data_IF_294850824127
#
_entry.id   IF_294850824127
#
_cell.length_a   1.000
_cell.length_b   1.000
_cell.length_c   1.000
_cell.angle_alpha   90.00
_cell.angle_beta   90.00
_cell.angle_gamma   90.00
#
_symmetry.space_group_name_H-M   'P 1'
#
loop_
_entity.id
_entity.type
_entity.pdbx_description
1 polymer ?
#
# COMPACT_ATOMS: atom_id res chain seq x y z
N UNK A 1 38.12 -4.76 -48.78
CA UNK A 1 38.25 -3.36 -48.51
C UNK A 1 37.10 -3.12 -47.05
N UNK A 2 37.66 -2.14 -46.11
CA UNK A 2 36.64 -1.81 -45.07
C UNK A 2 35.25 -0.47 -45.45
N UNK A 3 34.65 -0.88 -44.61
CA UNK A 3 33.02 -0.08 -45.19
C UNK A 3 33.14 1.30 -45.87
N UNK A 4 33.71 1.91 -45.08
CA UNK A 4 34.15 3.34 -45.62
C UNK A 4 34.89 3.71 -47.08
N UNK A 5 35.54 2.38 -47.31
CA UNK A 5 36.51 3.08 -49.04
C UNK A 5 35.75 2.06 -49.83
N UNK A 6 34.48 3.01 -50.34
CA UNK A 6 33.77 2.85 -51.33
C UNK A 6 33.45 3.16 -52.06
N UNK A 7 34.91 4.20 -52.83
CA UNK A 7 35.06 5.34 -54.07
C UNK A 7 35.90 4.21 -54.47
N UNK A 8 36.23 4.03 -55.59
CA UNK A 8 36.90 3.25 -56.46
C UNK A 8 37.35 3.66 -58.00
N UNK A 9 38.57 4.08 -57.78
CA UNK A 9 39.08 4.40 -59.63
C UNK A 9 40.18 3.40 -59.74
N UNK A 10 40.20 3.17 -60.82
CA UNK A 10 40.71 2.40 -61.65
C UNK A 10 41.68 2.55 -62.41
N UNK A 11 42.63 2.32 -63.19
CA UNK A 11 44.11 3.34 -64.21
C UNK A 11 43.73 1.90 -64.92
N UNK A 12 43.20 2.03 -66.28
CA UNK A 12 43.47 0.87 -67.65
C UNK A 12 44.48 1.00 -68.36
N UNK A 13 45.65 0.54 -68.50
CA UNK A 13 46.78 1.21 -69.47
C UNK A 13 47.04 -0.33 -70.89
N UNK A 14 46.62 0.27 -71.89
CA UNK A 14 47.34 -0.66 -72.87
C UNK A 14 48.82 -0.32 -72.84
N UNK A 15 49.55 -1.26 -74.03
CA UNK A 15 51.21 -0.69 -74.61
C UNK A 15 50.57 -0.22 -75.78
N UNK A 16 50.29 0.60 -76.40
CA UNK A 16 49.75 1.31 -77.83
C UNK A 16 51.66 0.77 -78.53
N UNK A 17 51.31 0.39 -79.77
CA UNK A 17 52.60 0.09 -80.19
C UNK A 17 52.63 0.73 -81.81
N UNK A 18 51.33 1.44 -81.73
CA UNK A 18 50.88 2.01 -82.93
C UNK A 18 50.05 3.00 -82.43
N UNK A 19 50.29 4.24 -83.53
CA UNK A 19 49.73 5.56 -83.52
C UNK A 19 47.92 5.76 -84.04
N UNK A 20 47.40 4.92 -84.28
CA UNK A 20 46.59 5.03 -84.46
C UNK A 20 45.05 3.88 -83.79
N UNK A 21 45.46 3.05 -82.84
CA UNK A 21 44.32 2.56 -82.27
C UNK A 21 43.48 3.37 -81.08
N UNK A 22 42.92 3.54 -81.22
CA UNK A 22 41.35 4.32 -80.17
C UNK A 22 41.61 3.39 -79.32
N UNK A 23 41.69 3.55 -78.29
CA UNK A 23 42.13 2.64 -76.90
C UNK A 23 40.13 2.51 -76.53
N UNK A 24 39.61 1.33 -77.49
CA UNK A 24 38.38 0.48 -77.11
C UNK A 24 38.13 -0.39 -76.07
N UNK A 25 37.90 -0.12 -74.85
CA UNK A 25 38.03 -0.56 -73.67
C UNK A 25 36.11 -0.64 -73.16
N UNK A 26 35.58 -1.81 -73.21
CA UNK A 26 34.64 -2.35 -72.49
C UNK A 26 34.68 -2.81 -70.80
N UNK A 27 33.81 -2.06 -69.67
CA UNK A 27 33.49 -2.52 -68.75
C UNK A 27 32.50 -2.82 -67.75
N UNK A 28 32.31 -3.89 -67.01
CA UNK A 28 31.02 -3.95 -66.08
C UNK A 28 31.70 -4.20 -65.06
N UNK A 29 30.96 -3.54 -64.09
CA UNK A 29 30.79 -4.49 -62.83
C UNK A 29 29.68 -4.88 -62.09
N UNK A 30 29.58 -6.06 -62.30
CA UNK A 30 29.07 -6.86 -61.75
C UNK A 30 28.62 -6.65 -60.23
N UNK A 31 27.23 -6.38 -59.43
CA UNK A 31 26.11 -6.38 -58.85
C UNK A 31 26.36 -4.75 -58.99
N UNK A 32 26.42 -3.55 -59.90
CA UNK A 32 26.17 -2.80 -59.93
C UNK A 32 25.91 -2.17 -61.68
N UNK A 33 26.55 -2.37 -62.47
CA UNK A 33 25.79 -2.24 -63.74
C UNK A 33 25.28 -3.76 -64.80
N UNK A 34 24.41 -2.99 -65.58
CA UNK A 34 22.97 -3.58 -66.23
C UNK A 34 23.84 -3.93 -67.31
N UNK A 35 24.30 -2.94 -68.17
CA UNK A 35 25.01 -3.36 -69.33
C UNK A 35 26.71 -2.72 -69.20
N UNK A 36 27.38 -3.10 -70.66
CA UNK A 36 28.93 -2.54 -70.74
C UNK A 36 28.70 -1.68 -70.65
N UNK A 37 29.59 -0.89 -70.35
CA UNK A 37 29.79 0.49 -70.54
C UNK A 37 31.36 0.88 -71.08
N UNK A 38 31.11 1.87 -72.18
CA UNK A 38 32.28 1.91 -72.60
C UNK A 38 33.24 3.26 -72.05
N UNK A 39 35.07 3.12 -72.23
CA UNK A 39 36.04 4.38 -71.91
C UNK A 39 35.28 5.59 -72.60
N UNK A 40 35.87 6.57 -72.06
CA UNK A 40 35.49 7.95 -73.21
C UNK A 40 36.49 8.27 -73.71
N UNK A 41 36.55 8.61 -75.17
CA UNK A 41 38.16 8.23 -75.75
C UNK A 41 38.67 9.70 -75.09
N UNK A 42 40.07 9.49 -74.68
CA UNK A 42 41.69 10.31 -74.39
C UNK A 42 41.38 10.32 -72.38
N UNK A 43 39.94 8.65 -72.20
CA UNK A 43 40.41 8.84 -70.76
C UNK A 43 40.69 7.18 -70.36
N UNK A 44 41.20 6.72 -69.43
CA UNK A 44 41.56 5.93 -69.26
C UNK A 44 41.26 5.21 -67.43
N UNK A 45 40.30 5.93 -67.06
CA UNK A 45 40.16 6.13 -66.08
C UNK A 45 38.54 5.27 -65.35
N UNK A 46 38.24 4.56 -64.98
CA UNK A 46 36.99 4.22 -64.64
C UNK A 46 37.08 4.33 -62.99
N UNK A 47 35.62 4.94 -62.91
CA UNK A 47 35.66 5.46 -61.28
C UNK A 47 33.88 5.04 -61.01
N UNK A 48 34.13 4.03 -59.89
CA UNK A 48 32.79 4.12 -58.98
C UNK A 48 32.17 4.86 -57.64
N UNK A 49 31.54 5.55 -57.45
CA UNK A 49 31.41 6.12 -56.06
C UNK A 49 30.40 5.67 -55.10
N UNK A 50 30.64 5.61 -53.95
CA UNK A 50 29.20 5.02 -53.23
C UNK A 50 28.57 3.18 -53.25
N UNK A 51 29.90 2.62 -53.73
CA UNK A 51 29.51 0.98 -53.85
C UNK A 51 29.03 0.78 -52.14
N UNK A 52 27.93 0.14 -52.16
CA UNK A 52 27.35 -0.68 -51.18
C UNK A 52 28.47 -1.65 -50.48
N UNK A 53 28.16 -2.07 -49.38
CA UNK A 53 28.89 -3.66 -49.17
C UNK A 53 28.13 -4.63 -49.95
N UNK A 54 29.27 -5.69 -50.38
CA UNK A 54 29.01 -7.07 -50.71
C UNK A 54 30.49 -7.05 -51.77
N UNK A 55 30.28 -8.17 -52.23
CA UNK A 55 31.00 -8.85 -53.63
C UNK A 55 30.62 -8.74 -55.00
N UNK A 56 31.49 -7.55 -55.62
CA UNK A 56 31.65 -7.23 -56.81
C UNK A 56 32.87 -7.46 -57.58
N UNK A 57 32.71 -8.14 -59.46
CA UNK A 57 33.50 -8.71 -60.21
C UNK A 57 33.51 -7.38 -61.21
N UNK A 58 34.95 -6.48 -61.38
CA UNK A 58 34.90 -5.83 -62.33
C UNK A 58 35.60 -6.80 -63.42
N UNK A 59 35.06 -6.75 -64.41
CA UNK A 59 35.39 -7.00 -65.56
C UNK A 59 35.46 -6.09 -67.13
N UNK A 60 36.94 -6.60 -67.80
CA UNK A 60 37.33 -5.13 -68.17
C UNK A 60 37.75 -5.93 -69.59
N UNK A 61 37.12 -5.54 -70.33
CA UNK A 61 37.82 -6.40 -71.88
C UNK A 61 37.76 -5.27 -72.97
N UNK A 62 38.71 -6.03 -74.11
CA UNK A 62 39.14 -4.61 -75.62
C UNK A 62 37.76 -5.74 -76.10
N UNK A 63 37.25 -4.05 -76.98
CA UNK A 63 36.49 -4.39 -77.92
C UNK A 63 37.36 -4.73 -79.64
N UNK A 64 36.71 -6.27 -79.77
CA UNK A 64 37.19 -6.58 -81.10
C UNK A 64 36.55 -5.94 -82.18
N UNK A 65 36.95 -6.07 -83.48
CA UNK A 65 36.98 -5.75 -84.75
C UNK A 65 35.40 -5.70 -85.36
N UNK A 66 34.92 -6.93 -84.54
CA UNK A 66 33.69 -7.44 -84.63
C UNK A 66 32.55 -6.59 -83.99
N UNK A 67 33.09 -5.85 -82.60
CA UNK A 67 31.53 -4.70 -82.12
C UNK A 67 32.12 -5.87 -81.11
N UNK A 68 32.07 -6.95 -80.62
CA UNK A 68 32.02 -7.29 -79.62
C UNK A 68 33.35 -7.96 -78.24
N UNK A 69 33.04 -7.94 -76.96
CA UNK A 69 34.10 -7.55 -75.99
C UNK A 69 34.93 -9.10 -76.61
N UNK A 70 36.22 -9.27 -76.21
CA UNK A 70 37.26 -10.11 -75.76
C UNK A 70 37.00 -10.97 -75.02
N UNK A 71 37.23 -12.51 -75.86
CA UNK A 71 36.72 -14.43 -75.30
C UNK A 71 38.02 -13.97 -74.07
N UNK A 72 39.16 -13.03 -73.78
CA UNK A 72 39.76 -13.00 -72.71
C UNK A 72 39.75 -11.91 -71.95
N UNK A 73 38.42 -11.47 -71.03
CA UNK A 73 38.42 -10.60 -70.17
C UNK A 73 39.38 -10.43 -69.07
N UNK A 74 39.73 -9.74 -68.52
CA UNK A 74 40.87 -8.90 -67.16
C UNK A 74 39.62 -8.75 -66.19
N UNK A 75 39.64 -10.26 -65.22
CA UNK A 75 38.27 -10.04 -64.16
C UNK A 75 39.37 -9.56 -62.38
N UNK A 76 38.69 -8.28 -62.07
CA UNK A 76 39.16 -8.28 -60.77
C UNK A 76 38.00 -8.19 -59.39
N UNK A 77 38.53 -9.33 -58.59
CA UNK A 77 37.24 -9.09 -57.55
C UNK A 77 38.00 -8.03 -56.26
N UNK A 78 36.59 -7.61 -56.20
CA UNK A 78 36.15 -6.55 -54.99
C UNK A 78 35.04 -6.82 -53.88
N UNK A 79 35.83 -6.54 -52.53
CA UNK A 79 35.15 -7.20 -51.39
C UNK A 79 34.84 -6.13 -50.23
N UNK A 80 33.56 -5.10 -50.22
CA UNK A 80 33.32 -4.28 -49.69
C UNK A 80 32.74 -4.53 -48.39
N UNK A 81 33.37 -5.28 -46.73
CA UNK A 81 33.09 -5.58 -45.96
C UNK A 81 31.29 -4.33 -45.31
N UNK A 82 30.78 -5.46 -44.70
CA UNK A 82 29.33 -4.72 -44.01
C UNK A 82 30.02 -3.60 -43.20
N UNK A 83 29.28 -2.47 -42.03
CA UNK A 83 29.69 -1.74 -41.27
C UNK A 83 29.43 -2.76 -39.98
N UNK A 84 30.65 -2.36 -38.90
CA UNK A 84 30.34 -3.28 -37.60
C UNK A 84 29.02 -2.94 -37.02
N UNK A 85 28.31 -1.98 -37.04
CA UNK A 85 27.08 -1.66 -36.23
C UNK A 85 25.89 -2.53 -36.93
N UNK A 86 26.40 -3.14 -38.17
CA UNK A 86 25.10 -4.01 -38.63
C UNK A 86 25.29 -5.23 -38.40
N UNK A 87 26.83 -5.68 -37.67
CA UNK A 87 27.04 -7.39 -37.19
C UNK A 87 26.45 -7.59 -36.66
N UNK A 88 25.67 -9.19 -36.09
CA UNK A 88 25.06 -10.13 -35.49
C UNK A 88 25.51 -9.63 -34.02
N UNK A 89 26.87 -9.45 -34.04
CA UNK A 89 27.75 -9.19 -32.47
C UNK A 89 27.16 -7.69 -31.72
N UNK A 90 27.08 -6.54 -33.22
CA UNK A 90 26.47 -5.31 -32.86
C UNK A 90 24.84 -5.86 -32.57
N UNK A 91 24.07 -6.53 -32.92
CA UNK A 91 22.91 -6.35 -32.48
C UNK A 91 22.11 -7.21 -30.98
N UNK A 92 23.42 -8.21 -30.87
CA UNK A 92 23.59 -8.72 -29.39
C UNK A 92 23.56 -8.42 -28.37
N UNK A 93 24.46 -7.14 -28.75
CA UNK A 93 24.78 -5.84 -27.50
C UNK A 93 23.62 -4.81 -27.57
N UNK A 94 22.97 -4.22 -28.56
CA UNK A 94 22.19 -3.63 -28.68
C UNK A 94 21.07 -4.43 -27.48
N UNK A 95 20.52 -5.78 -27.80
CA UNK A 95 19.53 -6.53 -27.46
C UNK A 95 19.84 -6.50 -25.47
N UNK A 96 20.84 -6.55 -25.51
CA UNK A 96 21.34 -6.67 -23.95
C UNK A 96 21.37 -5.10 -23.59
N UNK A 97 21.93 -4.30 -23.76
CA UNK A 97 21.65 -2.62 -23.25
C UNK A 97 20.41 -2.52 -23.14
N UNK A 98 19.42 -2.87 -23.94
CA UNK A 98 18.11 -2.78 -24.06
C UNK A 98 17.19 -3.54 -22.74
N UNK A 99 17.96 -4.72 -22.69
CA UNK A 99 17.59 -5.69 -21.29
C UNK A 99 18.06 -5.18 -20.31
N UNK A 100 19.64 -5.05 -20.10
CA UNK A 100 19.71 -3.86 -18.92
C UNK A 100 18.63 -2.63 -18.40
N UNK A 101 19.05 -2.08 -19.73
CA UNK A 101 17.98 -0.90 -19.25
C UNK A 101 16.73 -0.78 -18.68
N UNK A 102 15.81 -1.99 -19.16
CA UNK A 102 14.65 -2.01 -18.89
C UNK A 102 14.64 -3.37 -17.30
N UNK A 103 15.65 -3.81 -17.09
CA UNK A 103 16.00 -4.21 -15.74
C UNK A 103 16.30 -3.27 -15.01
N UNK A 104 16.74 -2.31 -14.85
CA UNK A 104 17.45 -1.00 -14.25
C UNK A 104 16.24 -0.58 -14.25
N UNK A 105 15.64 -0.49 -14.73
CA UNK A 105 14.02 0.74 -14.81
C UNK A 105 13.04 0.02 -13.89
N UNK A 106 12.60 -1.25 -14.19
CA UNK A 106 12.09 -1.82 -13.24
C UNK A 106 12.37 -2.22 -11.83
N UNK A 107 13.71 -1.84 -11.53
CA UNK A 107 14.46 -2.13 -9.97
C UNK A 107 14.33 -0.83 -9.36
N UNK A 108 14.99 0.49 -10.43
CA UNK A 108 14.24 1.66 -9.68
C UNK A 108 13.05 1.94 -9.45
N UNK A 109 12.28 1.38 -10.45
CA UNK A 109 10.57 1.92 -9.78
C UNK A 109 10.21 0.64 -8.28
N UNK A 110 10.87 -0.20 -8.45
CA UNK A 110 10.59 -1.52 -7.00
C UNK A 110 11.15 -0.68 -5.70
N UNK A 111 12.18 -0.14 -5.75
CA UNK A 111 12.94 0.43 -4.39
C UNK A 111 12.13 1.65 -4.35
N UNK A 112 11.75 2.41 -5.22
CA UNK A 112 11.44 3.54 -4.98
C UNK A 112 10.13 3.26 -4.06
N UNK A 113 9.20 2.39 -5.30
CA UNK A 113 8.10 1.88 -4.30
C UNK A 113 7.85 1.27 -2.85
N UNK A 114 9.02 0.57 -2.29
CA UNK A 114 9.57 0.06 -1.73
C UNK A 114 10.06 1.28 -0.52
N UNK A 115 10.63 2.11 -0.79
CA UNK A 115 10.85 2.96 0.30
C UNK A 115 9.59 3.88 0.51
N UNK A 116 8.51 4.29 -0.35
CA UNK A 116 7.53 4.61 0.36
C UNK A 116 6.39 3.95 0.76
N UNK A 117 6.30 2.99 0.87
CA UNK A 117 5.77 2.14 1.69
C UNK A 117 6.38 2.57 2.73
N UNK A 118 7.45 1.64 3.40
CA UNK A 118 8.23 1.97 4.65
C UNK A 118 8.14 3.46 5.35
N UNK A 119 8.01 4.38 4.61
CA UNK A 119 7.81 5.88 4.92
C UNK A 119 6.28 6.08 5.54
N UNK A 120 5.22 5.31 4.30
CA UNK A 120 4.22 5.58 4.92
C UNK A 120 2.95 4.13 6.38
N UNK A 121 4.14 3.17 6.52
CA UNK A 121 3.94 2.50 7.32
C UNK A 121 5.01 2.87 8.73
N UNK A 122 6.29 3.61 8.69
CA UNK A 122 6.68 4.45 10.26
C UNK A 122 5.50 5.80 10.15
N UNK A 123 5.15 6.56 9.43
CA UNK A 123 4.33 7.29 9.77
C UNK A 123 3.25 7.04 10.31
N UNK A 124 2.26 5.79 10.23
CA UNK A 124 1.11 4.95 10.54
C UNK A 124 1.55 4.98 12.32
N UNK A 125 2.73 4.19 12.45
CA UNK A 125 2.97 3.53 13.60
C UNK A 125 3.07 5.13 14.34
N UNK A 126 3.81 5.93 13.93
CA UNK A 126 3.85 7.66 14.94
C UNK A 126 2.52 8.15 15.08
N UNK A 127 1.50 8.35 13.75
CA UNK A 127 0.51 8.70 14.61
C UNK A 127 -0.17 7.70 15.72
N UNK A 128 -0.14 6.57 15.80
CA UNK A 128 -0.51 5.88 16.23
C UNK A 128 -0.11 5.80 17.44
N UNK A 129 1.01 5.94 17.66
CA UNK A 129 2.44 6.60 18.40
C UNK A 129 1.37 7.54 19.83
N UNK A 130 1.53 8.77 18.74
CA UNK A 130 0.69 9.97 19.29
C UNK A 130 -0.29 9.99 19.66
N UNK A 131 -1.57 9.13 19.04
CA UNK A 131 -2.51 9.47 19.22
C UNK A 131 -2.80 8.41 20.94
N UNK A 132 -1.84 6.95 20.85
CA UNK A 132 -1.79 6.82 22.41
C UNK A 132 -0.94 7.63 23.58
N UNK A 133 0.14 8.81 22.93
CA UNK A 133 0.15 9.59 24.22
C UNK A 133 -0.58 10.63 24.00
N UNK A 134 -1.66 10.95 23.70
CA UNK A 134 -2.31 11.98 23.33
C UNK A 134 -3.71 11.84 24.80
N UNK A 135 -3.90 10.11 24.28
CA UNK A 135 -4.99 9.40 25.35
C UNK A 135 -4.47 9.47 26.83
N UNK A 136 -3.04 8.93 26.77
CA UNK A 136 -2.58 9.14 28.50
C UNK A 136 -2.71 10.24 29.01
N UNK A 137 -2.29 11.56 27.96
CA UNK A 137 -2.34 12.37 29.03
C UNK A 137 -3.34 12.93 28.92
N UNK A 138 -4.29 12.70 28.08
CA UNK A 138 -5.62 13.35 28.86
C UNK A 138 -6.37 12.93 29.75
N UNK A 139 -6.26 11.19 30.09
CA UNK A 139 -6.68 10.63 31.20
C UNK A 139 -5.80 10.76 32.58
N UNK A 140 -4.86 11.26 32.40
CA UNK A 140 -3.82 11.88 33.20
C UNK A 140 -3.96 13.20 34.19
N UNK A 141 -5.25 13.90 33.20
CA UNK A 141 -5.50 14.93 33.89
C UNK A 141 -6.92 14.78 34.21
N UNK A 142 -7.43 14.21 33.35
CA UNK A 142 -8.86 13.99 33.54
C UNK A 142 -9.07 13.14 34.78
N UNK A 143 -7.84 12.16 35.20
CA UNK A 143 -8.08 11.35 37.03
C UNK A 143 -7.34 12.14 38.25
N UNK A 144 -6.60 13.59 37.54
CA UNK A 144 -6.23 14.33 38.26
C UNK A 144 -7.46 15.28 39.20
N UNK A 145 -8.05 15.63 38.15
CA UNK A 145 -9.46 16.82 38.95
C UNK A 145 -10.13 15.82 39.66
N UNK A 146 -10.55 14.52 39.50
CA UNK A 146 -11.82 14.47 40.88
C UNK A 146 -10.93 13.54 41.67
N UNK A 147 -9.38 13.20 41.87
CA UNK A 147 -8.48 12.53 42.97
C UNK A 147 -8.05 13.86 43.64
N UNK A 148 -8.08 15.35 43.03
CA UNK A 148 -7.82 16.11 43.70
C UNK A 148 -9.23 16.65 44.67
N UNK A 149 -10.51 16.76 43.83
CA UNK A 149 -12.14 16.89 45.08
C UNK A 149 -12.27 15.42 45.13
N UNK A 150 -11.49 14.44 45.77
CA UNK A 150 -11.65 13.55 46.90
C UNK A 150 -10.49 14.14 48.10
N UNK A 151 -9.32 14.64 47.68
CA UNK A 151 -7.91 14.43 48.41
C UNK A 151 -8.79 16.25 49.28
N UNK A 152 -9.00 16.91 48.51
CA UNK A 152 -9.76 18.33 49.31
C UNK A 152 -10.39 18.66 50.72
N UNK A 153 -11.65 17.72 50.28
CA UNK A 153 -12.42 17.43 51.22
C UNK A 153 -12.27 16.39 52.39
N UNK A 154 -11.43 15.54 51.98
CA UNK A 154 -11.12 14.40 53.05
C UNK A 154 -9.66 15.26 53.78
N UNK A 155 -9.18 15.89 53.39
CA UNK A 155 -7.92 16.87 53.96
C UNK A 155 -8.76 17.60 55.11
N UNK A 156 -9.78 18.45 54.70
CA UNK A 156 -10.67 19.13 55.80
C UNK A 156 -11.59 18.65 56.55
N UNK A 157 -11.98 17.41 56.54
CA UNK A 157 -12.60 16.61 57.42
C UNK A 157 -11.71 15.97 58.26
N UNK A 158 -10.82 15.43 57.84
CA UNK A 158 -10.18 13.98 59.07
C UNK A 158 -9.35 15.31 60.52
N UNK A 159 -9.38 16.63 60.23
CA UNK A 159 -8.64 17.64 61.44
C UNK A 159 -10.35 17.39 62.47
N UNK A 160 -11.43 17.62 61.68
CA UNK A 160 -12.91 17.52 62.76
C UNK A 160 -13.68 16.51 62.59
N UNK A 161 -12.68 15.36 63.06
CA UNK A 161 -13.79 14.01 62.64
C UNK A 161 -14.09 13.56 64.21
N UNK A 162 -15.14 13.68 64.57
CA UNK A 162 -16.01 14.04 65.87
C UNK A 162 -17.40 14.79 65.75
N UNK A 163 -17.57 15.58 64.89
CA UNK A 163 -18.28 16.30 65.04
C UNK A 163 -19.16 16.27 63.57
N UNK A 164 -20.40 16.35 63.52
CA UNK A 164 -21.28 15.91 62.42
C UNK A 164 -20.98 16.34 61.32
N UNK A 165 -20.72 14.90 60.25
CA UNK A 165 -19.91 15.40 59.13
C UNK A 165 -20.10 15.79 57.95
N UNK A 166 -20.57 16.77 57.47
CA UNK A 166 -21.13 17.51 56.47
C UNK A 166 -21.39 16.82 55.16
N UNK A 167 -22.31 16.42 55.15
CA UNK A 167 -23.30 15.53 54.57
C UNK A 167 -22.77 15.67 52.72
N UNK A 168 -22.60 17.21 52.39
CA UNK A 168 -22.66 17.48 51.23
C UNK A 168 -21.09 17.18 50.55
N UNK A 169 -20.26 17.32 51.76
CA UNK A 169 -18.67 17.30 51.74
C UNK A 169 -18.56 15.75 51.42
N UNK A 170 -18.86 14.38 52.00
CA UNK A 170 -19.43 13.10 51.57
C UNK A 170 -19.55 12.75 50.21
N UNK A 171 -20.82 13.16 49.87
CA UNK A 171 -21.49 13.43 48.58
C UNK A 171 -20.74 13.76 47.22
N UNK A 172 -19.65 14.85 47.74
CA UNK A 172 -18.45 15.57 46.59
C UNK A 172 -17.50 14.19 46.66
N UNK A 173 -16.63 13.69 47.71
CA UNK A 173 -16.40 12.40 47.80
C UNK A 173 -16.34 11.27 47.08
N UNK A 174 -18.07 10.77 46.96
CA UNK A 174 -18.46 10.04 46.26
C UNK A 174 -18.87 10.37 44.49
N UNK A 175 -19.21 11.55 44.84
CA UNK A 175 -19.21 11.94 43.08
C UNK A 175 -17.88 11.54 42.46
N UNK A 176 -17.02 11.89 43.01
CA UNK A 176 -15.59 12.08 42.31
C UNK A 176 -14.69 10.92 42.53
N UNK A 177 -15.29 9.81 43.30
CA UNK A 177 -14.54 8.20 43.36
C UNK A 177 -15.79 7.64 42.24
N UNK A 178 -16.84 7.66 42.00
CA UNK A 178 -17.78 7.24 40.81
C UNK A 178 -16.99 7.83 39.24
N UNK A 179 -16.60 9.41 39.57
CA UNK A 179 -16.12 9.16 37.98
C UNK A 179 -14.05 8.97 37.99
N UNK A 180 -13.55 8.83 38.59
CA UNK A 180 -11.95 7.94 38.81
C UNK A 180 -12.83 6.49 38.45
N UNK A 181 -13.51 5.75 38.46
CA UNK A 181 -14.68 4.33 38.38
C UNK A 181 -14.61 4.38 37.25
N UNK A 182 -15.45 5.49 36.33
CA UNK A 182 -15.67 5.32 35.08
C UNK A 182 -14.40 5.41 34.08
N UNK A 183 -12.92 6.55 34.94
CA UNK A 183 -11.97 6.57 33.89
C UNK A 183 -10.91 5.17 33.98
N UNK A 184 -11.31 4.29 35.17
CA UNK A 184 -10.49 3.05 34.79
C UNK A 184 -11.47 2.31 33.79
N UNK A 185 -12.71 1.88 33.55
CA UNK A 185 -13.04 1.49 32.65
C UNK A 185 -12.81 2.11 31.55
N UNK A 186 -12.58 3.09 30.97
CA UNK A 186 -12.60 3.76 29.98
C UNK A 186 -10.81 3.43 29.32
N UNK A 187 -9.92 2.80 30.06
CA UNK A 187 -8.57 2.63 30.23
C UNK A 187 -8.47 1.03 29.89
N UNK A 188 -9.48 0.26 30.53
CA UNK A 188 -10.05 -0.93 30.56
C UNK A 188 -9.93 -1.30 29.44
N UNK A 189 -11.40 -0.75 28.61
CA UNK A 189 -11.57 -0.72 27.41
C UNK A 189 -10.73 -0.57 26.30
N UNK A 190 -10.07 0.19 26.13
CA UNK A 190 -8.87 1.20 25.66
C UNK A 190 -7.89 0.07 25.22
N UNK A 191 -7.76 -0.60 25.90
CA UNK A 191 -6.53 -1.59 26.58
C UNK A 191 -7.08 -2.82 25.75
N UNK A 192 -8.34 -3.10 26.06
CA UNK A 192 -9.35 -4.47 25.07
C UNK A 192 -9.21 -4.00 23.60
N UNK A 193 -9.45 -2.70 23.50
CA UNK A 193 -9.52 -2.76 21.79
C UNK A 193 -8.17 -2.59 20.91
N UNK A 194 -6.87 -2.42 21.88
CA UNK A 194 -6.05 -2.66 21.16
C UNK A 194 -5.68 -3.81 21.15
N UNK A 195 -5.54 -4.78 21.97
CA UNK A 195 -4.93 -6.34 21.18
C UNK A 195 -5.98 -7.09 20.76
N UNK A 196 -6.92 -6.41 19.76
CA UNK A 196 -7.55 -7.16 18.64
C UNK A 196 -8.06 -8.21 19.40
N UNK A 197 -8.29 -8.20 20.82
CA UNK A 197 -9.42 -9.53 21.36
C UNK A 197 -10.31 -8.48 21.20
N UNK A 198 -10.92 -8.55 20.02
CA UNK A 198 -12.59 -8.46 19.52
C UNK A 198 -13.18 -9.46 20.36
N UNK A 199 -13.97 -9.09 21.75
CA UNK A 199 -14.92 -9.63 22.40
C UNK A 199 -15.51 -11.17 23.05
N UNK A 200 -14.10 -11.68 23.12
CA UNK A 200 -14.32 -12.62 24.06
C UNK A 200 -15.25 -12.75 24.96
N UNK A 201 -16.62 -12.67 24.94
CA UNK A 201 -17.21 -12.54 25.43
C UNK A 201 -16.86 -13.95 27.27
N UNK A 202 -16.71 -13.62 28.01
CA UNK A 202 -16.37 -14.55 29.08
C UNK A 202 -17.90 -15.04 29.76
N UNK A 203 -18.13 -16.43 28.64
CA UNK A 203 -19.51 -16.39 29.07
C UNK A 203 -19.55 -17.21 30.13
N UNK A 204 -20.13 -17.27 31.03
CA UNK A 204 -20.30 -17.60 32.27
C UNK A 204 -21.81 -17.90 32.41
N UNK A 205 -22.50 -19.64 32.80
CA UNK A 205 -23.31 -19.89 33.05
C UNK A 205 -24.30 -19.47 34.75
N UNK A 206 -24.69 -18.11 34.22
CA UNK A 206 -24.82 -17.25 35.61
C UNK A 206 -27.02 -17.65 35.80
N UNK A 207 -26.88 -17.54 36.73
CA UNK A 207 -28.13 -17.73 37.61
C UNK A 207 -28.95 -15.86 37.41
N UNK A 208 -29.68 -16.03 36.30
CA UNK A 208 -30.15 -14.43 36.12
C UNK A 208 -30.86 -13.74 36.68
N UNK A 209 -31.89 -14.61 37.46
CA UNK A 209 -32.90 -13.62 38.25
C UNK A 209 -32.24 -13.83 40.02
N UNK A 210 -31.24 -14.50 40.12
CA UNK A 210 -30.35 -14.05 41.47
C UNK A 210 -29.53 -12.65 41.26
N UNK A 211 -28.84 -12.60 40.04
CA UNK A 211 -27.54 -11.87 39.59
C UNK A 211 -28.19 -10.41 39.18
N UNK A 212 -29.55 -10.19 38.24
CA UNK A 212 -30.43 -9.21 38.49
C UNK A 212 -30.94 -8.69 39.88
N UNK A 213 -31.43 -9.63 40.72
CA UNK A 213 -32.38 -8.98 42.16
C UNK A 213 -31.43 -8.73 43.29
N UNK A 214 -29.73 -9.41 42.99
CA UNK A 214 -28.52 -8.18 43.99
C UNK A 214 -28.32 -7.27 43.42
N UNK A 215 -28.70 -6.40 42.09
CA UNK A 215 -28.03 -5.30 41.74
C UNK A 215 -29.03 -3.94 41.76
N UNK A 216 -30.24 -5.01 41.79
CA UNK A 216 -31.80 -4.07 42.17
C UNK A 216 -31.66 -4.20 43.71
N UNK A 217 -31.14 -4.71 44.41
CA UNK A 217 -31.80 -4.33 45.62
C UNK A 217 -30.35 -3.59 46.24
N UNK A 218 -28.90 -3.52 45.84
CA UNK A 218 -28.08 -2.46 46.00
C UNK A 218 -28.63 -0.60 45.63
N UNK A 219 -29.62 -0.86 44.01
CA UNK A 219 -30.19 0.21 44.38
C UNK A 219 -31.35 0.73 44.61
N UNK A 220 -32.28 -0.62 45.72
CA UNK A 220 -33.19 -0.03 46.46
C UNK A 220 -32.61 0.74 47.64
N UNK A 221 -31.59 -0.46 48.20
CA UNK A 221 -30.95 0.43 49.86
C UNK A 221 -30.78 1.85 49.59
N UNK A 222 -30.33 2.56 48.46
CA UNK A 222 -29.52 4.15 48.44
C UNK A 222 -30.79 5.11 47.92
N UNK A 223 -32.04 4.72 47.61
CA UNK A 223 -32.94 5.77 47.26
C UNK A 223 -34.12 5.71 48.32
N UNK A 224 -35.33 6.52 48.17
CA UNK A 224 -36.14 6.43 48.61
C UNK A 224 -37.75 6.13 47.44
N UNK A 225 -37.56 4.75 46.76
CA UNK A 225 -37.81 4.88 45.29
C UNK A 225 -38.12 3.26 46.27
N UNK A 226 -39.26 2.83 45.69
CA UNK A 226 -39.97 1.34 45.67
C UNK A 226 -39.63 0.75 44.42
N UNK A 227 -38.39 -0.50 44.22
CA UNK A 227 -38.05 -1.06 43.41
C UNK A 227 -38.71 -2.06 43.33
N UNK A 228 -39.58 -2.51 42.42
CA UNK A 228 -40.42 -4.11 42.16
C UNK A 228 -39.36 -5.23 41.12
N UNK A 229 -39.78 -6.15 41.42
CA UNK A 229 -38.84 -7.12 40.66
C UNK A 229 -39.59 -8.47 40.63
N UNK A 230 -40.07 -8.59 39.63
CA UNK A 230 -40.70 -9.95 39.07
C UNK A 230 -40.33 -10.87 37.99
N UNK A 231 -40.41 -12.17 38.31
CA UNK A 231 -40.15 -13.04 37.27
C UNK A 231 -40.94 -14.39 37.17
N UNK A 232 -40.87 -14.77 36.46
CA UNK A 232 -42.25 -15.53 35.59
C UNK A 232 -41.55 -17.04 36.10
N UNK A 233 -40.05 -17.13 36.40
CA UNK A 233 -39.87 -18.75 36.96
C UNK A 233 -38.93 -17.99 38.32
N UNK A 234 -38.55 -19.07 39.26
CA UNK A 234 -37.52 -18.97 40.29
C UNK A 234 -36.36 -18.48 40.03
N UNK A 235 -36.07 -19.38 39.45
CA UNK A 235 -34.09 -19.95 38.34
C UNK A 235 -34.65 -19.81 37.00
N UNK A 236 -33.62 -18.70 36.10
CA UNK A 236 -33.50 -18.90 34.69
C UNK A 236 -32.01 -18.67 34.84
N UNK A 237 -31.49 -20.05 34.53
CA UNK A 237 -30.17 -19.87 33.87
C UNK A 237 -29.73 -19.68 32.64
N UNK A 238 -28.90 -18.60 32.18
CA UNK A 238 -28.19 -18.37 30.70
C UNK A 238 -26.68 -17.95 30.54
N UNK A 239 -26.55 -18.31 29.95
CA UNK A 239 -24.95 -18.60 29.10
C UNK A 239 -24.52 -16.91 28.82
N UNK A 240 -24.02 -16.20 29.51
CA UNK A 240 -23.77 -14.57 29.01
C UNK A 240 -22.39 -13.68 30.14
N UNK A 241 -22.08 -13.18 29.50
CA UNK A 241 -20.96 -12.30 30.46
C UNK A 241 -21.12 -11.40 31.25
N UNK A 242 -21.41 -12.12 32.48
CA UNK A 242 -22.11 -11.57 33.51
C UNK A 242 -21.32 -10.24 33.98
N UNK A 243 -20.01 -9.74 33.94
CA UNK A 243 -19.55 -8.22 34.32
C UNK A 243 -19.91 -7.14 33.00
N UNK A 244 -20.01 -7.77 31.96
CA UNK A 244 -20.88 -6.79 30.86
C UNK A 244 -22.24 -6.47 31.32
N UNK A 245 -22.97 -7.61 31.47
CA UNK A 245 -24.78 -7.47 31.49
C UNK A 245 -24.43 -6.56 32.63
N UNK A 246 -23.74 -6.69 34.38
CA UNK A 246 -23.34 -6.17 35.04
C UNK A 246 -23.24 -4.20 35.04
N UNK A 247 -22.31 -3.84 34.17
CA UNK A 247 -22.39 -2.58 33.89
C UNK A 247 -23.45 -1.93 33.19
N UNK A 248 -24.35 -3.00 31.97
CA UNK A 248 -25.16 -1.93 31.17
C UNK A 248 -26.56 -2.00 32.26
N UNK A 249 -26.90 -3.01 32.66
CA UNK A 249 -27.54 -3.16 34.42
C UNK A 249 -27.54 -1.82 34.83
N UNK A 250 -26.50 -1.96 35.25
CA UNK A 250 -25.86 -0.50 36.22
C UNK A 250 -26.21 0.58 35.89
N UNK A 251 -25.68 0.79 34.21
CA UNK A 251 -25.75 2.12 33.79
C UNK A 251 -27.83 2.49 33.22
N UNK A 252 -28.36 1.32 33.41
CA UNK A 252 -30.09 1.64 32.89
C UNK A 252 -30.43 2.05 34.21
N UNK A 253 -30.01 0.94 35.41
CA UNK A 253 -30.61 1.73 36.48
C UNK A 253 -30.20 2.81 36.97
N UNK A 254 -29.21 3.30 37.65
CA UNK A 254 -28.29 4.68 37.78
C UNK A 254 -29.48 5.61 37.01
N UNK A 255 -29.29 5.02 35.20
CA UNK A 255 -30.35 6.30 34.52
C UNK A 255 -31.72 6.34 34.86
N UNK A 256 -32.03 5.39 35.09
CA UNK A 256 -33.71 5.13 35.92
C UNK A 256 -33.99 5.86 37.60
N UNK A 257 -32.75 5.81 38.49
CA UNK A 257 -33.33 6.13 39.03
C UNK A 257 -33.37 8.45 38.94
N UNK A 258 -31.72 8.98 38.11
CA UNK A 258 -31.55 9.96 38.10
C UNK A 258 -32.92 10.64 37.15
N UNK A 259 -33.44 10.06 36.25
CA UNK A 259 -34.77 10.16 35.88
C UNK A 259 -35.85 10.07 35.86
N UNK A 260 -36.12 9.55 36.88
CA UNK A 260 -37.04 9.11 37.69
C UNK A 260 -37.49 10.80 38.49
N UNK A 261 -38.53 11.47 38.09
CA UNK A 261 -38.72 12.56 38.94
C UNK A 261 -39.46 12.22 40.27
N UNK A 262 -39.95 12.99 41.43
CA UNK A 262 -41.27 12.54 42.41
C UNK A 262 -42.68 12.67 41.54
N UNK A 263 -42.75 10.98 41.65
CA UNK A 263 -44.46 10.86 40.93
C UNK A 263 -43.94 10.31 39.36
N UNK A 264 -42.94 9.83 39.16
CA UNK A 264 -42.75 9.21 38.27
C UNK A 264 -42.98 7.32 37.59
N UNK A 265 -44.04 7.07 37.09
CA UNK A 265 -43.28 5.50 37.04
C UNK A 265 -42.49 4.90 35.60
N UNK A 266 -41.50 4.48 36.19
CA UNK A 266 -40.12 4.46 34.98
C UNK A 266 -40.13 2.43 35.00
N UNK A 267 -40.59 1.62 33.67
CA UNK A 267 -41.03 0.30 33.62
C UNK A 267 -39.46 0.36 32.99
N UNK A 268 -38.66 -0.66 33.56
CA UNK A 268 -37.80 -1.18 32.34
C UNK A 268 -37.65 -2.50 32.09
N UNK A 269 -38.51 -2.81 30.84
CA UNK A 269 -38.90 -4.20 29.67
C UNK A 269 -37.48 -4.70 29.68
N UNK A 270 -37.31 -6.19 30.09
CA UNK A 270 -36.56 -7.01 29.65
C UNK A 270 -36.89 -8.38 29.55
N UNK A 271 -36.84 -7.88 28.11
CA UNK A 271 -37.04 -9.62 27.03
C UNK A 271 -35.87 -10.41 26.92
N UNK A 272 -35.93 -11.79 27.11
CA UNK A 272 -34.87 -12.29 26.61
C UNK A 272 -35.19 -13.31 25.22
N UNK A 273 -34.13 -12.93 24.78
CA UNK A 273 -34.50 -13.16 23.30
C UNK A 273 -34.33 -14.38 22.37
N UNK A 274 -34.65 -15.74 23.04
CA UNK A 274 -34.18 -16.84 23.00
C UNK A 274 -35.25 -17.96 23.61
N UNK A 275 -36.34 -17.31 24.10
CA UNK A 275 -37.35 -17.92 24.12
C UNK A 275 -38.92 -17.50 24.62
N UNK A 276 -40.03 -17.13 23.75
CA UNK A 276 -40.82 -16.33 24.70
C UNK A 276 -41.87 -16.66 25.18
N UNK A 277 -41.27 -17.56 26.08
CA UNK A 277 -41.69 -18.59 27.58
C UNK A 277 -41.14 -17.94 28.59
N UNK A 278 -39.84 -16.88 29.09
CA UNK A 278 -39.21 -16.78 30.05
C UNK A 278 -39.31 -14.74 30.19
N UNK A 279 -39.42 -14.28 31.36
CA UNK A 279 -39.86 -13.07 31.20
C UNK A 279 -39.07 -12.51 32.48
N UNK A 280 -38.56 -11.40 32.48
CA UNK A 280 -38.10 -10.60 33.72
C UNK A 280 -38.56 -9.16 33.81
N UNK A 281 -39.26 -8.66 35.05
CA UNK A 281 -39.59 -7.20 34.69
C UNK A 281 -39.54 -6.78 36.33
N UNK A 282 -38.84 -5.22 35.62
CA UNK A 282 -38.48 -4.49 36.98
C UNK A 282 -39.06 -3.45 36.28
N UNK A 283 -39.36 -2.51 37.33
CA UNK A 283 -40.21 -1.32 37.35
C UNK A 283 -39.66 -0.54 38.81
N UNK A 284 -40.05 0.72 39.16
CA UNK A 284 -39.62 1.36 40.31
C UNK A 284 -41.03 2.05 40.36
N UNK A 285 -41.56 2.51 41.42
CA UNK A 285 -42.43 3.01 41.90
C UNK A 285 -42.06 4.38 43.23
N UNK A 286 -42.85 6.24 43.44
CA UNK A 286 -42.63 6.48 43.97
C UNK A 286 -43.19 6.24 45.66
N UNK A 287 -43.48 6.14 46.72
CA UNK A 287 -44.61 5.97 47.80
C UNK A 287 -44.87 7.33 48.06
#
# INVERSE_FOLDING_TARGET
MAYNQNNLAFDVSDLPYSLEEKNNFVYRLEGMDKEWNMLKPNTNRITYSNLGYGDYQLIISKLEKSGLPSEHPYILHIKILPPWYYTVWAKICYALLLLSLVAWTINFFRVKSRLKMERMEKEKILEQSRQKMAFFTNLSNELKTPLSGIIAPISQLLPVAGEASDKHTLEEVQRNAMKINSLIHQVLNFNRIESNEDSLLIISRIELVSFCRSLFSVHAENTQLTFHFEANKAKIYADMDAIKLGVILDNLLSNAVKFTPEGGLSASHFYTIQNPSYWIYAYQTVV
#
